data_IF_110934017553
#
_entry.id   IF_110934017553
#
_cell.length_a   1.000
_cell.length_b   1.000
_cell.length_c   1.000
_cell.angle_alpha   90.00
_cell.angle_beta   90.00
_cell.angle_gamma   90.00
#
_symmetry.space_group_name_H-M   'P 1'
#
loop_
_entity.id
_entity.type
_entity.pdbx_description
1 polymer ?
#
# COMPACT_ATOMS: atom_id res chain seq x y z
N UNK A 1 6.47 0.43 -14.68
CA UNK A 1 4.94 -0.92 -14.08
C UNK A 1 4.06 0.48 -13.14
N UNK A 2 2.61 0.26 -13.59
CA UNK A 2 1.59 1.09 -12.68
C UNK A 2 1.03 0.89 -11.52
N UNK A 3 1.06 0.61 -10.29
CA UNK A 3 -0.03 -0.13 -9.34
C UNK A 3 -0.76 1.41 -8.73
N UNK A 4 -1.74 0.80 -9.28
CA UNK A 4 -3.10 1.44 -8.95
C UNK A 4 -3.52 1.02 -7.10
N UNK A 5 -3.94 2.28 -6.87
CA UNK A 5 -4.02 2.71 -5.77
C UNK A 5 -4.98 1.53 -4.85
N UNK A 6 -5.24 1.27 -3.31
CA UNK A 6 -6.20 0.18 -3.07
C UNK A 6 -7.46 0.49 -3.64
N UNK A 7 -8.28 -1.10 -4.06
CA UNK A 7 -9.51 -1.33 -4.35
C UNK A 7 -10.14 -2.08 -3.51
N UNK A 8 -10.92 -1.42 -2.77
CA UNK A 8 -11.88 -2.58 -2.22
C UNK A 8 -12.98 -3.82 -2.88
N UNK A 9 -12.61 -4.31 -2.38
CA UNK A 9 -13.25 -6.28 -2.98
C UNK A 9 -14.63 -6.11 -3.08
N UNK A 10 -15.43 -5.08 -2.60
CA UNK A 10 -17.09 -4.77 -1.76
C UNK A 10 -16.89 -3.11 -1.19
N UNK A 11 -18.07 -2.77 -1.54
CA UNK A 11 -18.67 -2.02 -1.19
C UNK A 11 -18.34 -1.22 0.10
N UNK A 12 -18.61 -2.18 1.14
CA UNK A 12 -18.32 -2.38 2.81
C UNK A 12 -17.03 -2.15 3.18
N UNK A 13 -15.60 -2.39 2.13
CA UNK A 13 -14.66 -2.94 2.88
C UNK A 13 -13.77 -1.48 2.49
N UNK A 14 -14.63 -0.48 1.90
CA UNK A 14 -13.77 0.99 1.36
C UNK A 14 -13.31 1.68 2.49
N UNK A 15 -12.33 2.29 2.86
CA UNK A 15 -11.52 3.60 4.10
C UNK A 15 -12.24 4.91 3.83
N UNK A 16 -13.55 4.75 2.61
CA UNK A 16 -13.92 6.01 2.37
C UNK A 16 -15.15 5.70 1.25
N UNK A 17 -16.08 6.94 1.70
CA UNK A 17 -16.81 6.77 -0.33
C UNK A 17 -16.13 6.94 -1.26
N UNK A 18 -15.12 8.04 -1.46
CA UNK A 18 -14.49 8.51 -2.41
C UNK A 18 -13.12 6.83 -3.20
N UNK A 19 -12.92 6.47 -2.29
CA UNK A 19 -12.22 4.80 -2.70
C UNK A 19 -12.92 3.71 -3.74
N UNK A 20 -11.54 3.89 -4.46
CA UNK A 20 -12.06 2.92 -5.52
C UNK A 20 -12.51 1.42 -5.29
N UNK A 21 -13.42 1.11 -5.72
CA UNK A 21 -14.01 -0.15 -5.65
C UNK A 21 -14.15 -1.25 -6.40
N UNK A 22 -13.80 -2.15 -6.89
CA UNK A 22 -14.26 -3.84 -7.61
C UNK A 22 -15.22 -4.18 -7.80
N UNK A 23 -16.40 -4.32 -8.26
CA UNK A 23 -17.25 -4.86 -8.07
C UNK A 23 -18.49 -4.46 -10.00
N UNK A 24 -19.77 -5.80 -10.17
CA UNK A 24 -20.30 -5.36 -11.30
C UNK A 24 -20.64 -4.10 -11.35
N UNK A 25 -21.32 -3.35 -10.59
CA UNK A 25 -21.39 -1.92 -10.93
C UNK A 25 -19.94 -0.62 -10.96
N UNK A 26 -18.85 -1.21 -11.02
CA UNK A 26 -17.74 -0.25 -11.47
C UNK A 26 -16.96 -1.10 -12.59
N UNK A 27 -17.03 -1.80 -13.38
CA UNK A 27 -16.46 -2.58 -14.48
C UNK A 27 -16.07 -1.81 -15.50
N UNK A 28 -17.02 -0.92 -15.83
CA UNK A 28 -16.73 -0.06 -16.36
C UNK A 28 -15.74 1.53 -16.62
N UNK A 29 -16.04 1.65 -15.42
CA UNK A 29 -15.34 2.80 -14.24
C UNK A 29 -13.84 2.32 -14.47
N UNK A 30 -13.53 1.16 -13.98
CA UNK A 30 -11.95 1.12 -13.94
C UNK A 30 -11.76 0.41 -15.06
N UNK A 31 -12.51 -0.33 -16.24
CA UNK A 31 -12.07 -0.36 -17.75
C UNK A 31 -10.90 0.78 -18.25
N UNK A 32 -12.50 1.88 -17.97
CA UNK A 32 -11.94 3.65 -18.39
C UNK A 32 -10.79 3.83 -17.74
N UNK A 33 -10.37 3.84 -16.21
CA UNK A 33 -9.48 3.96 -15.69
C UNK A 33 -8.36 3.14 -16.35
N UNK A 34 -8.32 1.90 -16.32
CA UNK A 34 -7.41 1.62 -16.80
C UNK A 34 -6.59 1.66 -18.44
N UNK A 35 -7.48 1.96 -19.51
CA UNK A 35 -7.47 2.21 -20.94
C UNK A 35 -6.98 3.94 -20.94
N UNK A 36 -7.35 4.60 -20.29
CA UNK A 36 -6.67 6.41 -19.84
C UNK A 36 -5.05 6.29 -19.68
N UNK A 37 -4.63 5.78 -18.58
CA UNK A 37 -3.74 5.52 -18.00
C UNK A 37 -2.48 4.63 -19.09
N UNK A 38 -3.39 3.66 -19.76
CA UNK A 38 -2.14 3.00 -21.27
C UNK A 38 -2.38 4.09 -22.10
N UNK A 39 -3.10 4.83 -22.69
CA UNK A 39 -3.19 5.84 -23.45
C UNK A 39 -2.41 7.14 -22.85
N UNK A 40 -2.43 7.66 -21.97
CA UNK A 40 -1.63 8.25 -21.12
C UNK A 40 0.07 8.01 -21.53
N UNK A 41 0.40 6.49 -21.26
CA UNK A 41 1.59 6.23 -21.31
C UNK A 41 2.44 5.76 -22.93
N UNK A 42 1.40 5.52 -23.58
CA UNK A 42 1.46 5.58 -25.47
C UNK A 42 1.62 7.18 -26.02
N UNK A 43 1.07 8.17 -25.26
CA UNK A 43 0.92 9.10 -25.62
C UNK A 43 2.56 9.83 -25.22
N UNK A 44 3.00 9.56 -24.06
CA UNK A 44 4.33 9.97 -23.47
C UNK A 44 5.47 9.36 -23.98
N UNK A 45 5.80 8.01 -24.28
CA UNK A 45 6.36 7.08 -25.25
C UNK A 45 6.48 6.58 -25.67
N UNK A 46 5.67 6.80 -27.25
CA UNK A 46 5.14 6.08 -28.06
C UNK A 46 4.38 5.06 -28.07
N UNK A 47 3.75 4.79 -29.17
CA UNK A 47 2.42 3.89 -29.67
C UNK A 47 3.23 2.12 -28.95
N UNK A 48 4.25 1.21 -29.13
CA UNK A 48 4.68 0.53 -28.17
C UNK A 48 4.71 0.30 -27.15
N UNK A 49 4.80 1.35 -26.52
CA UNK A 49 4.96 1.38 -24.65
C UNK A 49 3.78 0.83 -23.83
N UNK A 50 3.74 -0.06 -23.20
CA UNK A 50 2.51 -0.88 -22.21
C UNK A 50 3.23 -0.90 -20.95
N UNK A 51 3.14 -0.08 -20.05
CA UNK A 51 2.89 -0.23 -18.76
C UNK A 51 2.17 -1.58 -17.98
N UNK A 52 2.95 -2.17 -17.28
CA UNK A 52 2.31 -2.90 -16.65
C UNK A 52 1.66 -2.22 -15.30
N UNK A 53 0.41 -2.76 -15.50
CA UNK A 53 -0.98 -2.14 -14.88
C UNK A 53 -1.75 -3.59 -13.31
N UNK A 54 -0.87 -3.21 -12.42
CA UNK A 54 -1.38 -4.24 -11.30
C UNK A 54 -2.83 -3.36 -10.30
N UNK A 55 -3.57 -3.93 -9.93
CA UNK A 55 -4.97 -3.41 -9.15
C UNK A 55 -4.42 -3.99 -8.23
N UNK A 56 -4.20 -2.95 -6.89
CA UNK A 56 -4.05 -3.28 -5.42
C UNK A 56 -5.96 -3.51 -4.79
N UNK A 57 -5.45 -4.67 -4.70
CA UNK A 57 -6.90 -5.13 -3.67
C UNK A 57 -6.92 -5.17 -1.89
N UNK A 58 -7.73 -4.96 -1.33
CA UNK A 58 -8.00 -4.82 0.08
C UNK A 58 -9.11 -4.33 0.43
N UNK A 59 -9.34 -5.14 1.93
CA UNK A 59 -10.42 -4.65 2.97
C UNK A 59 -10.00 -3.75 3.92
N UNK A 60 -10.62 -2.70 4.28
CA UNK A 60 -9.77 -1.43 4.86
C UNK A 60 -9.89 -1.81 6.37
N UNK A 61 -10.37 -3.04 6.89
CA UNK A 61 -10.75 -3.76 8.03
C UNK A 61 -10.99 -2.29 9.18
N UNK A 62 -10.04 -2.52 10.31
CA UNK A 62 -10.62 -1.21 11.19
C UNK A 62 -10.98 0.00 10.92
N UNK A 63 -10.66 0.69 9.68
CA UNK A 63 -10.75 2.02 8.43
C UNK A 63 -11.65 1.78 8.01
N UNK A 64 -12.35 1.08 8.04
CA UNK A 64 -13.38 0.89 7.07
C UNK A 64 -14.80 2.13 7.10
N UNK A 65 -14.69 2.85 6.36
CA UNK A 65 -15.42 4.52 7.01
C UNK A 65 -16.25 4.89 5.81
N UNK A 66 -16.68 4.51 4.78
CA UNK A 66 -17.49 4.43 3.80
C UNK A 66 -19.13 4.61 4.64
N UNK A 67 -19.75 5.24 3.83
CA UNK A 67 -21.48 5.42 5.10
C UNK A 67 -21.92 4.23 4.56
N UNK A 68 -22.59 4.01 5.72
CA UNK A 68 -23.34 2.29 6.14
C UNK A 68 -22.66 1.20 6.08
N UNK A 69 -20.91 1.81 6.50
CA UNK A 69 -20.47 0.49 6.68
C UNK A 69 -20.09 0.27 8.30
N UNK A 70 -19.27 -1.16 8.90
CA UNK A 70 -19.07 -1.46 10.15
C UNK A 70 -17.82 -0.96 10.33
N UNK A 71 -16.74 -0.52 11.07
CA UNK A 71 -15.33 -1.34 11.17
C UNK A 71 -15.05 -3.21 11.24
N UNK A 72 -14.24 -3.75 10.41
CA UNK A 72 -13.85 -4.91 10.39
C UNK A 72 -12.44 -5.30 11.08
N UNK A 73 -13.13 -5.66 12.67
CA UNK A 73 -11.91 -5.76 13.53
C UNK A 73 -11.11 -7.09 13.41
N UNK A 74 -10.33 -7.05 13.80
CA UNK A 74 -9.48 -8.40 13.64
C UNK A 74 -9.14 -8.77 15.26
N UNK A 75 -8.79 -8.06 15.91
CA UNK A 75 -8.53 -7.87 17.44
C UNK A 75 -8.78 -6.56 17.73
N UNK A 76 -9.64 -6.21 19.07
CA UNK A 76 -9.70 -5.13 19.67
C UNK A 76 -8.61 -4.02 20.44
N UNK A 77 -7.86 -3.60 20.11
CA UNK A 77 -6.57 -2.41 20.35
C UNK A 77 -6.85 -0.69 20.44
N UNK A 78 -7.24 -1.03 22.09
CA UNK A 78 -7.87 0.38 22.31
C UNK A 78 -6.93 1.50 21.94
N UNK A 79 -5.43 1.70 21.52
CA UNK A 79 -5.03 2.48 21.15
C UNK A 79 -5.55 2.86 19.62
N UNK A 80 -5.47 1.95 18.60
CA UNK A 80 -6.05 2.29 17.11
C UNK A 80 -7.64 2.57 17.11
N UNK A 81 -8.05 1.77 17.80
CA UNK A 81 -9.25 1.35 18.09
C UNK A 81 -9.98 2.85 18.07
N UNK A 82 -9.81 3.43 19.19
CA UNK A 82 -9.53 5.22 19.66
C UNK A 82 -9.28 5.97 18.40
N UNK A 83 -8.64 5.77 17.49
CA UNK A 83 -7.72 6.62 16.12
C UNK A 83 -9.17 6.64 15.56
N UNK A 84 -9.17 5.22 15.34
CA UNK A 84 -9.96 4.72 14.17
C UNK A 84 -11.66 4.93 14.37
N UNK A 85 -11.80 5.57 15.14
CA UNK A 85 -13.06 6.09 15.63
C UNK A 85 -14.36 4.74 15.89
N UNK A 86 -13.33 3.51 16.06
CA UNK A 86 -14.44 2.30 16.45
C UNK A 86 -15.20 2.37 17.41
N UNK A 87 -16.60 2.24 17.46
CA UNK A 87 -17.57 2.08 18.54
C UNK A 87 -17.12 0.94 19.31
N UNK A 88 -17.14 1.03 20.88
CA UNK A 88 -16.59 0.30 22.00
C UNK A 88 -17.16 -1.24 22.05
N UNK A 89 -18.55 -1.45 21.49
CA UNK A 89 -19.12 -2.37 21.61
C UNK A 89 -18.98 -3.57 20.03
N UNK A 90 -17.84 -2.73 19.08
CA UNK A 90 -17.84 -3.49 17.96
C UNK A 90 -17.29 -4.98 18.11
N UNK A 91 -17.93 -6.14 17.33
CA UNK A 91 -17.22 -7.29 17.82
C UNK A 91 -15.87 -7.63 16.81
N UNK A 92 -15.07 -8.33 17.39
CA UNK A 92 -14.10 -8.91 16.20
C UNK A 92 -14.66 -9.71 14.89
N UNK A 93 -14.46 -9.89 13.60
CA UNK A 93 -14.99 -10.65 12.56
C UNK A 93 -14.69 -12.10 12.86
N UNK A 94 -15.75 -12.41 12.46
CA UNK A 94 -15.44 -14.61 12.77
C UNK A 94 -14.67 -14.94 11.88
N UNK A 95 -14.37 -15.83 11.83
CA UNK A 95 -13.22 -16.85 10.99
C UNK A 95 -14.46 -16.90 9.92
N UNK A 96 -15.64 -16.78 9.44
CA UNK A 96 -16.48 -16.79 8.65
C UNK A 96 -16.82 -15.69 7.47
N UNK A 97 -16.47 -14.83 8.80
CA UNK A 97 -16.39 -13.13 7.98
C UNK A 97 -15.46 -13.00 7.01
N UNK A 98 -14.07 -13.53 7.15
CA UNK A 98 -12.46 -13.37 6.78
C UNK A 98 -12.42 -14.39 5.56
N UNK A 99 -13.32 -15.53 5.81
CA UNK A 99 -13.30 -16.02 4.87
C UNK A 99 -14.10 -15.71 3.37
N UNK A 100 -15.43 -15.09 3.73
CA UNK A 100 -16.43 -14.44 2.81
C UNK A 100 -15.16 -13.34 2.20
N UNK A 101 -14.66 -12.54 3.06
CA UNK A 101 -13.88 -12.06 1.98
C UNK A 101 -12.35 -12.50 1.34
N UNK A 102 -12.25 -13.44 1.69
CA UNK A 102 -11.05 -14.33 0.79
C UNK A 102 -11.79 -14.89 -0.18
N UNK A 103 -13.33 -15.16 -0.76
CA UNK A 103 -13.79 -15.13 -1.55
C UNK A 103 -14.00 -14.11 -2.63
N UNK A 104 -14.70 -13.09 -1.91
CA UNK A 104 -14.84 -11.72 -2.03
C UNK A 104 -12.85 -11.18 -3.09
N UNK A 105 -12.07 -11.36 -2.35
CA UNK A 105 -10.92 -11.17 -3.19
C UNK A 105 -10.33 -11.73 -4.32
N UNK A 106 -10.69 -13.25 -4.41
CA UNK A 106 -10.36 -14.00 -5.37
C UNK A 106 -11.01 -13.86 -6.83
N UNK A 107 -12.58 -13.12 -6.15
CA UNK A 107 -13.60 -13.06 -7.38
C UNK A 107 -12.85 -11.47 -7.81
N UNK A 108 -12.61 -11.13 -7.00
CA UNK A 108 -12.04 -9.11 -7.50
C UNK A 108 -11.17 -9.26 -8.25
N UNK A 109 -9.98 -10.41 -8.09
CA UNK A 109 -8.87 -10.61 -8.77
C UNK A 109 -9.05 -11.11 -10.29
N UNK A 110 -10.28 -12.30 -10.73
CA UNK A 110 -11.04 -12.47 -11.74
C UNK A 110 -11.84 -11.93 -12.58
N UNK A 111 -12.40 -10.80 -11.45
CA UNK A 111 -12.82 -9.84 -12.61
C UNK A 111 -11.41 -8.74 -12.97
N UNK A 112 -10.39 -8.54 -12.23
CA UNK A 112 -9.18 -7.69 -12.70
C UNK A 112 -8.49 -8.20 -14.16
N UNK A 113 -8.50 -9.34 -13.74
CA UNK A 113 -7.96 -10.42 -15.35
C UNK A 113 -8.75 -10.23 -16.21
N UNK A 114 -9.68 -10.11 -15.91
CA UNK A 114 -11.65 -10.13 -17.35
C UNK A 114 -10.90 -8.16 -17.40
N UNK A 115 -11.06 -7.46 -16.82
CA UNK A 115 -10.84 -6.24 -17.09
C UNK A 115 -9.66 -5.74 -17.84
N UNK A 116 -8.54 -6.54 -18.03
CA UNK A 116 -6.86 -6.17 -18.72
C UNK A 116 -6.26 -5.80 -18.09
N UNK A 117 -6.28 -6.08 -16.73
CA UNK A 117 -5.16 -5.79 -15.86
C UNK A 117 -4.14 -6.90 -16.01
N UNK A 118 -2.57 -6.47 -15.33
CA UNK A 118 -1.69 -7.19 -16.04
C UNK A 118 -1.62 -8.60 -14.39
N UNK A 119 -2.22 -7.92 -13.42
CA UNK A 119 -2.19 -8.67 -12.35
C UNK A 119 -3.28 -7.71 -11.34
N UNK A 120 -2.25 -8.33 -10.12
CA UNK A 120 -3.39 -8.32 -9.11
C UNK A 120 -2.08 -7.73 -7.71
N UNK A 121 -2.59 -6.93 -6.34
CA UNK A 121 -1.57 -6.80 -5.37
C UNK A 121 -2.26 -7.08 -4.51
N UNK A 122 -2.18 -7.73 -3.37
CA UNK A 122 -2.99 -8.18 -2.00
C UNK A 122 -2.21 -7.41 -1.35
N UNK A 123 -2.78 -6.89 -0.55
CA UNK A 123 -2.63 -5.57 0.36
C UNK A 123 -2.58 -5.99 1.71
N UNK A 124 -1.36 -6.34 2.18
CA UNK A 124 -1.36 -6.83 3.57
C UNK A 124 -0.33 -6.00 4.67
N UNK A 125 -0.28 -4.68 4.68
CA UNK A 125 0.10 -3.46 5.12
C UNK A 125 -0.33 -2.34 5.51
N UNK A 126 -0.05 -1.36 6.56
CA UNK A 126 -1.18 -0.37 6.25
C UNK A 126 -1.57 -0.30 7.68
N UNK A 127 -1.82 -1.36 8.10
CA UNK A 127 -2.83 -2.36 9.47
C UNK A 127 -4.47 -2.12 8.85
N UNK A 128 -4.28 -2.76 7.41
CA UNK A 128 -5.88 -3.01 6.66
C UNK A 128 -5.76 -4.88 7.29
N UNK A 129 -6.85 -4.94 7.04
CA UNK A 129 -7.19 -6.59 7.33
C UNK A 129 -5.85 -7.30 6.95
N UNK A 130 -5.74 -7.44 5.86
CA UNK A 130 -4.41 -8.47 5.90
C UNK A 130 -3.22 -8.16 6.87
N UNK A 131 -2.96 -6.79 6.85
CA UNK A 131 -1.55 -6.59 7.83
C UNK A 131 -2.42 -6.85 8.99
N UNK A 132 -3.41 -6.66 9.76
CA UNK A 132 -4.20 -6.44 11.01
C UNK A 132 -4.07 -8.14 11.16
N UNK A 133 -4.45 -9.41 10.14
CA UNK A 133 -4.00 -10.83 10.72
C UNK A 133 -2.78 -11.12 11.18
N UNK A 134 -1.93 -10.58 10.49
CA UNK A 134 -0.27 -10.90 10.97
C UNK A 134 0.15 -10.65 12.00
N UNK A 135 -0.61 -9.59 12.81
CA UNK A 135 -0.73 -9.42 14.12
C UNK A 135 -1.27 -9.59 15.05
N UNK A 136 -2.19 -10.76 14.68
CA UNK A 136 -3.31 -11.18 15.37
C UNK A 136 -3.05 -11.99 16.25
N UNK A 137 -1.79 -12.05 17.12
CA UNK A 137 -1.46 -13.28 18.59
C UNK A 137 -2.86 -13.11 19.44
N UNK A 138 -3.50 -12.32 19.71
CA UNK A 138 -4.57 -12.61 20.89
C UNK A 138 -6.02 -13.06 20.17
N UNK A 139 -6.09 -13.23 18.50
CA UNK A 139 -7.05 -13.51 17.94
C UNK A 139 -7.20 -15.11 18.04
N UNK A 140 -8.80 -15.30 18.67
CA UNK A 140 -8.85 -17.21 18.55
C UNK A 140 -9.37 -17.04 17.41
N UNK A 141 -9.86 -18.78 17.07
CA UNK A 141 -9.77 -19.25 15.55
C UNK A 141 -8.70 -19.50 14.86
N UNK A 142 -9.22 -19.64 13.42
CA UNK A 142 -8.20 -20.36 12.90
C UNK A 142 -7.28 -18.92 11.87
N UNK A 143 -7.66 -17.79 12.04
CA UNK A 143 -6.96 -16.98 11.67
C UNK A 143 -6.01 -15.93 12.57
N UNK A 144 -5.70 -16.35 13.40
CA UNK A 144 -5.05 -15.56 14.50
C UNK A 144 -4.33 -16.96 15.51
N UNK A 145 -3.51 -16.05 16.64
CA UNK A 145 -2.63 -16.81 17.81
C UNK A 145 -1.58 -16.78 17.52
N UNK A 146 -0.88 -18.50 16.84
CA UNK A 146 0.62 -18.56 16.46
C UNK A 146 0.60 -18.53 15.27
N UNK A 147 1.84 -18.65 14.38
CA UNK A 147 2.27 -17.52 13.11
C UNK A 147 1.87 -18.38 11.95
N UNK A 148 1.15 -19.71 12.13
CA UNK A 148 0.36 -20.57 11.12
C UNK A 148 -1.02 -20.05 10.97
N UNK A 149 -1.51 -19.77 11.98
CA UNK A 149 -2.74 -18.82 12.11
C UNK A 149 -3.00 -17.41 11.81
N UNK A 150 -2.22 -16.74 11.76
CA UNK A 150 -2.34 -15.59 11.63
C UNK A 150 -1.48 -15.24 9.96
N UNK A 151 -0.85 -16.22 9.47
CA UNK A 151 -0.31 -15.87 8.14
C UNK A 151 -0.94 -16.63 7.07
N UNK A 152 -2.27 -17.29 7.71
CA UNK A 152 -3.26 -18.14 7.32
C UNK A 152 -3.73 -17.38 5.91
N UNK A 153 -4.48 -15.86 6.44
CA UNK A 153 -5.42 -15.33 5.58
C UNK A 153 -4.54 -14.63 4.03
N UNK A 154 -3.27 -14.68 4.33
CA UNK A 154 -2.65 -14.34 3.07
C UNK A 154 -1.83 -15.31 2.28
N UNK A 155 -1.85 -16.84 2.78
CA UNK A 155 -1.33 -18.11 2.26
C UNK A 155 -2.68 -18.81 1.35
N UNK A 156 -3.78 -18.65 2.29
CA UNK A 156 -4.52 -19.11 1.55
C UNK A 156 -4.95 -18.20 0.38
N UNK A 157 -5.35 -17.20 0.36
CA UNK A 157 -5.19 -16.05 -0.48
C UNK A 157 -4.58 -16.20 -1.72
N UNK A 158 -2.95 -16.09 -1.78
CA UNK A 158 -2.61 -16.31 -2.98
C UNK A 158 -2.71 -17.47 -3.98
N UNK A 159 -2.84 -18.67 -2.89
CA UNK A 159 -3.14 -19.78 -3.65
C UNK A 159 -4.43 -19.88 -4.03
N UNK A 160 -5.19 -19.08 -3.63
CA UNK A 160 -6.89 -19.38 -3.87
C UNK A 160 -6.56 -18.41 -5.26
N UNK A 161 -6.37 -17.63 -5.06
CA UNK A 161 -5.79 -16.70 -6.64
C UNK A 161 -5.48 -17.10 -7.79
N UNK A 162 -4.60 -17.81 -7.14
CA UNK A 162 -3.05 -18.37 -7.91
C UNK A 162 -4.34 -19.65 -8.97
N UNK A 163 -4.88 -20.02 -8.70
CA UNK A 163 -5.95 -21.54 -8.85
C UNK A 163 -6.93 -20.93 -9.28
N UNK A 164 -7.06 -19.77 -9.16
CA UNK A 164 -8.68 -18.99 -9.79
C UNK A 164 -8.45 -18.07 -11.10
N UNK A 165 -7.62 -17.50 -11.59
CA UNK A 165 -7.00 -17.18 -12.69
C UNK A 165 -6.51 -17.65 -13.50
N UNK A 166 -7.06 -17.35 -15.07
CA UNK A 166 -6.68 -18.19 -16.09
C UNK A 166 -5.41 -18.53 -16.64
N UNK A 167 -4.68 -16.82 -16.62
CA UNK A 167 -3.82 -16.62 -17.74
C UNK A 167 -2.37 -17.01 -16.84
N UNK A 168 -1.49 -17.64 -16.99
CA UNK A 168 -0.18 -17.56 -16.41
C UNK A 168 1.29 -16.46 -16.33
N UNK A 169 0.47 -15.91 -17.22
CA UNK A 169 1.51 -14.06 -16.92
C UNK A 169 0.61 -13.20 -16.35
N UNK A 170 -0.67 -13.82 -15.61
CA UNK A 170 -1.33 -12.58 -14.74
C UNK A 170 -1.16 -13.06 -13.37
N UNK A 171 -0.05 -11.84 -13.11
CA UNK A 171 0.97 -11.68 -12.01
C UNK A 171 0.11 -11.25 -10.70
N UNK A 172 0.13 -12.17 -9.63
CA UNK A 172 -0.68 -12.33 -8.40
C UNK A 172 1.20 -11.41 -7.51
N UNK A 173 0.58 -10.90 -6.72
CA UNK A 173 1.52 -9.77 -5.85
C UNK A 173 1.49 -9.15 -4.36
N UNK A 174 2.23 -9.19 -3.88
CA UNK A 174 1.52 -8.49 -2.50
C UNK A 174 2.62 -7.64 -1.84
N UNK A 175 2.14 -6.36 -1.60
CA UNK A 175 2.45 -5.30 -0.55
C UNK A 175 2.57 -5.79 1.11
N UNK A 176 3.37 -6.16 1.52
CA UNK A 176 3.69 -6.41 2.66
C UNK A 176 4.80 -5.60 4.07
N UNK A 177 3.99 -5.32 5.11
CA UNK A 177 4.98 -4.71 5.96
C UNK A 177 5.23 -5.71 6.67
N UNK A 178 6.78 -5.05 6.37
CA UNK A 178 7.93 -5.77 7.25
C UNK A 178 7.63 -6.07 8.91
N UNK A 179 7.89 -4.68 9.35
CA UNK A 179 7.61 -4.14 10.72
C UNK A 179 6.44 -3.09 10.70
N UNK A 180 5.63 -3.32 11.51
CA UNK A 180 4.67 -2.19 12.01
C UNK A 180 4.97 -1.11 13.03
N UNK A 181 5.79 -1.60 13.87
CA UNK A 181 6.21 -0.74 15.15
C UNK A 181 5.09 -0.58 15.74
N UNK A 182 4.60 -1.54 16.45
CA UNK A 182 3.58 -2.09 17.48
C UNK A 182 4.15 -2.87 18.10
N UNK A 183 4.03 -2.97 19.95
CA UNK A 183 4.63 -3.84 20.89
C UNK A 183 4.06 -5.07 20.82
N UNK A 184 4.23 -6.43 21.41
CA UNK A 184 3.70 -7.88 21.44
C UNK A 184 2.47 -7.19 22.13
N UNK A 185 1.46 -7.66 21.95
CA UNK A 185 0.77 -8.67 21.15
C UNK A 185 0.73 -7.99 20.21
N UNK A 186 0.25 -6.64 19.97
CA UNK A 186 -0.02 -6.58 18.69
C UNK A 186 0.63 -5.97 17.69
N UNK A 187 1.92 -6.17 17.44
CA UNK A 187 3.08 -6.17 16.85
C UNK A 187 3.31 -7.27 15.62
N UNK A 188 3.42 -6.91 14.30
CA UNK A 188 4.45 -7.60 13.62
C UNK A 188 5.72 -7.28 13.14
N UNK A 189 6.72 -8.13 13.04
CA UNK A 189 8.31 -7.88 12.66
C UNK A 189 8.75 -6.90 13.75
N UNK A 190 8.26 -7.08 15.09
CA UNK A 190 8.78 -6.17 15.83
C UNK A 190 9.25 -7.30 17.20
N UNK A 191 10.60 -6.53 17.52
CA UNK A 191 11.35 -7.02 19.18
C UNK A 191 10.12 -6.98 20.29
N UNK A 192 10.26 -7.90 20.48
CA UNK A 192 9.40 -7.97 21.46
C UNK A 192 10.00 -7.09 22.91
N UNK A 193 10.83 -7.22 23.32
CA UNK A 193 11.45 -6.29 24.29
C UNK A 193 11.64 -4.98 24.12
N UNK A 194 12.05 -4.78 22.60
CA UNK A 194 12.40 -3.22 21.92
C UNK A 194 11.22 -3.29 20.58
N UNK A 195 10.49 -2.73 20.85
CA UNK A 195 9.11 -3.05 19.84
C UNK A 195 9.38 -1.86 18.60
N UNK A 196 10.32 -0.62 19.01
CA UNK A 196 10.39 -0.09 17.75
C UNK A 196 11.80 -0.33 16.73
N UNK A 197 12.56 -2.06 17.41
CA UNK A 197 12.91 -2.17 16.33
C UNK A 197 12.75 -3.24 15.55
N UNK A 198 12.71 -3.68 14.49
CA UNK A 198 12.59 -5.18 13.66
C UNK A 198 12.80 -6.28 13.99
N UNK A 199 12.32 -7.22 14.23
CA UNK A 199 12.37 -8.91 13.91
C UNK A 199 12.08 -9.66 12.72
N UNK A 200 13.14 -9.64 11.78
CA UNK A 200 12.46 -10.01 10.50
C UNK A 200 12.32 -11.15 10.41
N UNK A 201 12.34 -12.17 11.55
CA UNK A 201 12.08 -13.98 11.52
C UNK A 201 10.85 -14.27 10.90
N UNK A 202 10.04 -13.57 11.52
CA UNK A 202 8.70 -14.06 10.68
C UNK A 202 8.38 -13.68 9.42
N UNK A 203 8.66 -12.37 9.52
CA UNK A 203 8.78 -11.25 8.05
C UNK A 203 9.15 -12.48 6.44
N UNK A 204 10.38 -12.61 7.09
CA UNK A 204 11.45 -13.57 6.27
C UNK A 204 10.91 -15.09 6.17
N UNK A 205 10.37 -15.87 6.74
CA UNK A 205 10.00 -16.73 7.08
C UNK A 205 8.30 -17.07 6.14
N UNK A 206 7.69 -15.78 6.36
CA UNK A 206 6.43 -15.56 5.44
C UNK A 206 6.59 -15.41 3.84
N UNK A 207 7.49 -14.39 3.32
CA UNK A 207 8.06 -14.42 2.12
C UNK A 207 8.86 -15.69 1.63
N UNK A 208 8.73 -16.80 2.04
CA UNK A 208 9.60 -18.03 1.87
C UNK A 208 8.65 -18.40 1.04
N UNK A 209 7.22 -19.12 2.69
CA UNK A 209 6.46 -19.48 2.11
C UNK A 209 5.54 -18.82 0.53
N UNK A 210 5.19 -17.60 0.60
CA UNK A 210 4.88 -16.98 -0.15
C UNK A 210 5.04 -17.23 -1.85
N UNK A 211 6.47 -16.70 -1.79
CA UNK A 211 7.33 -17.41 -2.87
C UNK A 211 6.95 -18.79 -3.41
N UNK A 212 7.06 -19.73 -2.83
CA UNK A 212 6.71 -21.15 -2.68
C UNK A 212 5.49 -21.36 -3.48
N UNK A 213 4.52 -20.71 -2.68
CA UNK A 213 3.54 -20.69 -3.31
C UNK A 213 2.90 -19.44 -4.98
N UNK A 214 3.75 -19.62 -5.08
CA UNK A 214 3.67 -18.28 -6.77
C UNK A 214 3.66 -16.88 -6.40
N UNK A 215 3.97 -16.39 -5.39
CA UNK A 215 4.05 -15.44 -5.29
C UNK A 215 5.08 -14.37 -6.80
N UNK A 216 4.87 -13.67 -7.31
CA UNK A 216 5.70 -12.97 -8.48
C UNK A 216 6.21 -12.00 -8.43
N UNK A 217 5.93 -10.74 -7.56
CA UNK A 217 6.45 -9.99 -7.00
C UNK A 217 6.33 -10.03 -5.12
N UNK A 218 6.93 -9.10 -4.92
CA UNK A 218 6.59 -8.76 -3.21
C UNK A 218 7.37 -6.95 -2.97
N UNK A 219 6.10 -6.04 -2.50
CA UNK A 219 5.69 -4.46 -2.52
C UNK A 219 6.56 -4.64 -1.19
N UNK A 220 7.73 -3.72 -0.21
CA UNK A 220 7.87 -4.28 0.72
C UNK A 220 7.70 -2.70 1.27
N UNK A 221 6.61 -2.61 2.88
CA UNK A 221 6.13 -1.78 3.36
C UNK A 221 6.77 -1.83 5.00
N UNK A 222 6.17 -0.53 5.82
CA UNK A 222 6.53 -0.37 7.09
C UNK A 222 5.32 0.43 7.81
N UNK A 223 5.17 0.07 9.16
CA UNK A 223 4.27 0.83 10.19
C UNK A 223 2.63 1.47 8.96
N UNK A 224 1.83 2.22 9.74
CA UNK A 224 0.93 2.27 9.70
C UNK A 224 0.85 4.15 9.34
N UNK A 225 -0.07 4.55 8.27
CA UNK A 225 -0.02 6.19 8.09
C UNK A 225 -0.67 6.64 8.77
N UNK A 226 -1.75 5.80 9.78
CA UNK A 226 -2.82 5.69 10.77
C UNK A 226 -2.12 6.67 12.08
N UNK A 227 -0.82 5.98 12.45
CA UNK A 227 -0.41 6.13 13.40
C UNK A 227 1.31 6.50 14.06
N UNK A 228 1.81 5.80 12.91
CA UNK A 228 3.09 5.79 12.75
C UNK A 228 4.10 6.17 11.24
N UNK A 229 3.39 7.21 10.79
CA UNK A 229 3.51 7.73 9.26
C UNK A 229 5.13 7.94 8.86
N UNK A 230 5.85 8.31 9.97
CA UNK A 230 6.90 8.45 9.54
C UNK A 230 7.57 7.06 9.66
N UNK A 231 7.52 5.52 9.80
CA UNK A 231 7.87 4.29 9.46
C UNK A 231 7.40 3.90 8.06
N UNK A 232 5.87 4.73 7.57
CA UNK A 232 5.97 4.31 6.16
C UNK A 232 6.44 5.14 5.52
N UNK A 233 6.59 6.39 5.52
CA UNK A 233 7.57 7.18 4.32
C UNK A 233 7.86 8.43 5.40
N UNK A 234 9.11 9.01 4.70
CA UNK A 234 9.84 9.75 5.69
C UNK A 234 9.38 11.43 5.05
N UNK A 235 8.97 12.37 6.22
CA UNK A 235 8.35 13.28 5.21
C UNK A 235 8.59 14.61 6.15
N UNK A 236 8.86 15.54 5.72
CA UNK A 236 9.36 17.24 6.21
C UNK A 236 8.18 18.02 7.04
N UNK A 237 7.26 17.42 6.70
CA UNK A 237 5.87 18.36 7.36
C UNK A 237 5.00 17.16 7.83
N UNK A 238 4.75 16.59 9.13
CA UNK A 238 3.67 16.22 9.30
C UNK A 238 2.28 17.02 8.95
N UNK A 239 1.25 15.83 8.76
CA UNK A 239 0.19 15.97 8.80
C UNK A 239 -0.94 16.26 10.28
N UNK A 240 -1.55 17.68 9.97
CA UNK A 240 -1.89 18.21 11.35
C UNK A 240 -3.02 16.85 12.07
N UNK A 241 -2.73 16.81 13.59
CA UNK A 241 -3.60 15.61 14.38
C UNK A 241 -2.53 14.17 14.06
N UNK A 242 -1.72 13.98 13.25
CA UNK A 242 -0.50 13.17 13.66
C UNK A 242 0.46 13.18 14.78
N UNK A 243 1.34 12.07 15.16
CA UNK A 243 2.21 11.92 15.65
C UNK A 243 3.33 12.88 15.08
N UNK A 244 4.19 13.49 15.96
CA UNK A 244 5.54 13.63 15.46
C UNK A 244 6.52 12.83 15.36
N UNK A 245 6.98 12.99 14.28
CA UNK A 245 8.41 11.33 14.31
C UNK A 245 9.37 11.76 15.26
N UNK A 246 9.74 10.47 15.99
CA UNK A 246 10.88 10.89 16.90
C UNK A 246 12.41 10.36 16.13
N UNK A 247 12.36 10.51 15.15
CA UNK A 247 13.73 10.39 14.59
C UNK A 247 13.93 11.23 13.28
N UNK A 248 15.27 11.58 12.71
CA UNK A 248 15.05 12.33 11.18
C UNK A 248 15.06 11.35 10.15
N UNK A 249 13.93 12.39 9.30
CA UNK A 249 13.46 11.33 7.80
C UNK A 249 14.52 10.24 7.65
N UNK A 250 15.80 10.80 7.00
CA UNK A 250 17.05 10.02 7.08
C UNK A 250 17.15 8.71 7.33
N UNK A 251 16.94 8.42 8.68
CA UNK A 251 16.86 7.10 9.48
C UNK A 251 15.42 6.05 8.81
N UNK A 252 14.57 6.74 8.55
CA UNK A 252 13.76 6.78 7.38
C UNK A 252 13.67 5.71 6.46
N UNK A 253 14.21 6.42 5.79
CA UNK A 253 14.99 6.20 4.18
C UNK A 253 15.65 5.16 4.55
N UNK A 254 16.70 4.77 5.44
CA UNK A 254 17.94 4.11 5.51
C UNK A 254 17.21 2.50 6.31
N UNK A 255 16.01 2.78 7.20
CA UNK A 255 15.37 1.84 7.33
C UNK A 255 14.82 0.72 6.33
N UNK A 256 14.76 1.30 5.45
CA UNK A 256 13.63 1.52 4.26
C UNK A 256 14.39 0.34 3.13
N UNK A 257 15.60 0.86 3.29
CA UNK A 257 16.32 0.24 2.20
C UNK A 257 17.09 -1.08 3.02
N UNK A 258 17.27 -1.08 4.29
CA UNK A 258 18.33 -1.97 5.22
C UNK A 258 17.10 -2.90 4.68
N UNK A 259 15.76 -3.11 4.95
CA UNK A 259 14.99 -3.77 5.58
C UNK A 259 14.11 -4.44 3.89
N UNK A 260 14.26 -3.92 2.82
CA UNK A 260 14.11 -4.04 1.62
C UNK A 260 15.17 -5.08 1.00
N UNK A 261 16.78 -4.10 1.03
CA UNK A 261 17.47 -5.54 1.11
C UNK A 261 17.93 -6.44 1.38
N UNK A 262 17.21 -6.45 2.97
CA UNK A 262 17.07 -8.16 3.72
C UNK A 262 16.63 -9.03 2.75
N UNK A 263 15.19 -8.35 2.42
CA UNK A 263 14.38 -9.33 2.17
C UNK A 263 15.03 -9.89 0.58
N UNK A 264 15.24 -8.82 -0.02
CA UNK A 264 16.14 -9.34 -1.64
C UNK A 264 17.19 -10.26 -1.69
N UNK A 265 17.88 -10.07 -1.08
CA UNK A 265 19.14 -10.91 -0.91
C UNK A 265 19.21 -12.29 -0.16
N UNK A 266 17.73 -12.23 0.67
CA UNK A 266 17.62 -13.23 1.13
C UNK A 266 16.79 -14.26 -0.08
N UNK A 267 15.85 -13.65 -0.81
CA UNK A 267 15.21 -14.59 -2.12
C UNK A 267 15.77 -13.69 -3.29
N UNK A 268 16.81 -14.13 -4.15
CA UNK A 268 17.28 -13.21 -4.75
C UNK A 268 16.58 -13.50 -6.20
N UNK A 269 15.53 -14.37 -6.42
CA UNK A 269 15.08 -14.78 -7.84
C UNK A 269 13.54 -14.47 -7.69
N UNK A 270 12.82 -13.54 -6.28
CA UNK A 270 11.84 -12.84 -6.47
C UNK A 270 12.09 -11.53 -6.12
N UNK A 271 11.57 -10.90 -7.34
CA UNK A 271 11.22 -9.57 -7.42
C UNK A 271 11.06 -9.04 -6.62
N UNK A 272 11.68 -7.75 -5.96
CA UNK A 272 11.50 -6.84 -4.63
C UNK A 272 11.17 -5.72 -5.02
N UNK A 273 10.27 -4.97 -4.81
CA UNK A 273 9.66 -3.03 -4.85
C UNK A 273 10.08 -2.67 -3.86
N UNK A 274 10.87 -1.99 -3.43
CA UNK A 274 10.91 -1.39 -2.32
C UNK A 274 10.71 0.10 -2.74
N UNK A 275 10.86 1.67 -1.79
CA UNK A 275 10.28 2.42 -1.45
C UNK A 275 10.87 3.43 -0.45
N UNK A 276 11.17 4.70 -0.39
CA UNK A 276 11.99 5.46 0.82
C UNK A 276 12.55 6.70 -0.29
N UNK A 277 12.48 6.33 -1.64
CA UNK A 277 13.39 7.16 -2.27
C UNK A 277 13.04 8.36 -2.61
N UNK A 278 11.29 8.71 -2.55
CA UNK A 278 10.83 9.94 -2.97
C UNK A 278 10.98 11.29 -1.81
N UNK A 279 11.68 10.85 -0.56
CA UNK A 279 12.08 12.10 0.31
C UNK A 279 13.79 12.71 -0.23
N UNK A 280 13.96 11.96 -0.91
CA UNK A 280 15.41 12.01 -1.51
C UNK A 280 15.40 12.85 -2.52
N UNK A 281 14.32 13.56 -3.13
CA UNK A 281 14.01 14.34 -3.94
C UNK A 281 14.61 14.07 -5.27
N UNK A 282 15.28 14.75 -5.81
CA UNK A 282 16.31 14.64 -7.47
C UNK A 282 17.34 13.69 -6.91
N UNK A 283 17.69 13.04 -5.49
CA UNK A 283 18.51 12.32 -5.48
C UNK A 283 18.15 10.54 -5.70
N UNK A 284 16.78 10.27 -5.05
CA UNK A 284 15.83 9.48 -5.18
C UNK A 284 16.51 8.41 -6.22
N UNK A 285 16.66 8.85 -7.49
CA UNK A 285 16.73 8.40 -8.86
C UNK A 285 18.12 7.40 -8.64
N UNK A 286 19.38 8.49 -8.10
CA UNK A 286 20.12 8.04 -8.32
C UNK A 286 20.76 6.83 -6.76
N UNK A 287 19.53 7.14 -5.96
CA UNK A 287 19.63 6.08 -4.51
C UNK A 287 19.03 4.73 -5.00
N UNK A 288 18.01 4.71 -6.18
CA UNK A 288 16.85 3.87 -6.65
C UNK A 288 18.17 3.27 -7.51
N UNK A 289 18.98 3.68 -8.47
CA UNK A 289 20.46 3.03 -9.08
C UNK A 289 20.65 2.10 -8.71
N UNK A 290 21.75 3.04 -7.44
CA UNK A 290 22.34 1.97 -6.57
C UNK A 290 22.07 1.08 -5.64
N UNK A 291 20.67 0.96 -4.84
CA UNK A 291 20.40 -0.20 -4.50
C UNK A 291 19.82 -1.59 -5.56
N UNK A 292 19.24 -1.00 -6.78
CA UNK A 292 18.94 -1.88 -8.29
C UNK A 292 20.30 -2.70 -8.30
N UNK A 293 21.75 -1.97 -8.28
CA UNK A 293 22.86 -2.08 -8.76
C UNK A 293 23.43 -3.44 -7.61
N UNK A 294 23.91 -2.60 -6.14
CA UNK A 294 23.75 -3.45 -5.12
C UNK A 294 22.77 -4.80 -4.89
N UNK A 295 22.01 -5.03 -6.03
CA UNK A 295 20.92 -5.82 -5.74
C UNK A 295 20.41 -5.74 -4.29
N UNK A 296 19.63 -4.90 -3.83
CA UNK A 296 19.09 -4.19 -2.57
C UNK A 296 17.47 -4.49 -2.86
N UNK A 297 17.61 -4.08 -4.27
CA UNK A 297 15.91 -4.14 -4.55
C UNK A 297 16.29 -4.48 -5.99
N UNK A 298 14.58 -5.11 -6.54
CA UNK A 298 14.81 -5.35 -8.12
C UNK A 298 14.42 -3.97 -8.74
N UNK A 299 13.10 -3.58 -8.13
CA UNK A 299 12.14 -2.24 -8.25
C UNK A 299 12.17 -1.46 -7.92
N UNK A 300 12.54 0.09 -8.09
CA UNK A 300 12.01 1.32 -7.30
C UNK A 300 10.97 2.05 -7.08
N UNK A 301 10.36 2.12 -6.13
CA UNK A 301 8.93 2.76 -5.84
C UNK A 301 9.01 3.55 -5.78
N UNK A 302 8.19 4.80 -6.83
CA UNK A 302 8.06 6.16 -6.55
C UNK A 302 6.17 6.40 -5.90
N UNK A 303 5.93 6.41 -4.84
CA UNK A 303 4.62 6.98 -4.99
C UNK A 303 3.88 8.07 -5.14
N UNK A 304 4.02 8.83 -4.22
CA UNK A 304 3.66 10.52 -4.30
C UNK A 304 4.17 11.33 -5.24
N UNK A 305 5.51 10.62 -6.13
CA UNK A 305 6.40 11.56 -6.90
C UNK A 305 5.40 11.29 -8.14
N UNK A 306 4.33 10.43 -8.42
CA UNK A 306 3.40 9.92 -9.32
C UNK A 306 2.39 11.13 -9.65
N UNK A 307 2.28 11.43 -8.47
CA UNK A 307 1.45 13.12 -8.63
C UNK A 307 2.00 14.28 -8.88
N UNK A 308 3.11 14.49 -8.57
CA UNK A 308 3.89 15.82 -8.72
C UNK A 308 4.98 15.55 -9.73
N UNK A 309 5.14 14.91 -10.05
CA UNK A 309 6.14 14.43 -11.89
C UNK A 309 5.53 13.52 -12.57
N UNK A 310 4.65 12.94 -12.91
CA UNK A 310 4.13 11.88 -13.73
C UNK A 310 5.46 11.45 -14.96
N UNK A 311 5.71 12.53 -15.58
CA UNK A 311 6.97 12.02 -16.68
C UNK A 311 8.21 11.12 -16.02
N UNK A 312 8.28 11.40 -14.86
CA UNK A 312 9.47 11.04 -14.32
C UNK A 312 10.16 9.64 -14.89
N UNK A 313 9.21 8.57 -15.30
CA UNK A 313 9.99 7.49 -16.00
C UNK A 313 10.07 8.16 -17.06
N UNK A 314 9.75 8.80 -18.05
CA UNK A 314 10.02 9.49 -19.26
C UNK A 314 11.42 10.02 -19.12
N UNK A 315 11.65 11.04 -18.23
CA UNK A 315 12.80 11.81 -17.73
C UNK A 315 14.27 10.93 -17.94
N UNK A 316 13.67 10.07 -16.93
CA UNK A 316 15.00 9.17 -16.28
C UNK A 316 15.44 8.40 -17.93
N UNK A 317 14.42 7.79 -18.18
CA UNK A 317 14.80 6.91 -19.74
C UNK A 317 15.37 7.94 -20.71
N UNK A 318 15.11 9.49 -21.03
CA UNK A 318 15.32 10.42 -22.14
C UNK A 318 16.74 10.81 -21.56
N UNK A 319 17.17 11.61 -20.71
CA UNK A 319 17.69 12.27 -20.45
C UNK A 319 18.88 11.97 -18.74
N UNK A 320 18.26 10.45 -18.21
CA UNK A 320 19.02 10.32 -17.16
C UNK A 320 19.07 10.85 -16.12
N UNK A 321 18.50 12.22 -16.34
CA UNK A 321 18.08 12.82 -14.99
C UNK A 321 16.49 13.34 -14.66
N UNK A 322 16.79 14.16 -13.53
CA UNK A 322 15.02 14.70 -13.17
C UNK A 322 15.11 15.98 -13.03
N UNK A 323 13.70 16.43 -13.32
CA UNK A 323 13.80 18.36 -13.33
C UNK A 323 13.70 18.38 -11.52
N UNK A 324 14.57 19.00 -10.60
CA UNK A 324 14.21 19.23 -9.53
C UNK A 324 13.21 20.31 -8.57
N UNK A 325 12.58 20.81 -10.22
CA UNK A 325 11.64 21.55 -10.06
C UNK A 325 10.35 20.72 -9.83
N UNK A 326 9.88 19.71 -10.39
CA UNK A 326 9.22 19.02 -10.33
C UNK A 326 9.19 17.55 -9.41
N UNK A 327 10.51 17.48 -8.81
CA UNK A 327 10.05 16.43 -7.39
C UNK A 327 9.11 16.59 -6.16
N UNK A 328 8.77 15.25 -5.69
CA UNK A 328 7.61 15.60 -5.09
C UNK A 328 8.82 15.88 -3.43
N UNK A 329 8.45 17.11 -2.49
CA UNK A 329 9.42 17.78 -1.75
C UNK A 329 8.47 17.51 -0.44
N UNK A 330 7.62 16.74 -0.04
CA UNK A 330 7.58 15.67 0.87
C UNK A 330 6.52 16.51 1.96
N UNK A 331 5.67 17.58 1.22
CA UNK A 331 5.20 18.41 2.70
C UNK A 331 3.97 18.04 3.08
N UNK A 332 3.64 16.75 2.56
CA UNK A 332 2.17 15.98 2.95
C UNK A 332 1.09 16.63 2.66
N UNK A 333 0.99 17.61 2.12
CA UNK A 333 -0.35 18.82 1.76
C UNK A 333 -1.46 17.50 1.11
N UNK A 334 -0.98 16.86 0.27
CA UNK A 334 -1.96 15.75 -0.40
C UNK A 334 -2.51 15.23 0.20
N UNK A 335 -1.49 14.34 1.80
CA UNK A 335 -2.21 13.36 2.56
C UNK A 335 -3.27 14.55 3.59
N UNK A 336 -2.69 15.57 3.72
CA UNK A 336 -4.02 15.83 4.83
C UNK A 336 -5.06 16.67 4.19
N UNK A 337 -4.91 17.23 3.01
CA UNK A 337 -6.40 17.34 2.13
C UNK A 337 -7.27 15.88 2.08
N UNK A 338 -6.47 15.31 1.70
CA UNK A 338 -7.01 13.55 1.17
C UNK A 338 -7.81 12.81 2.88
N UNK A 339 -7.08 13.00 4.02
CA UNK A 339 -7.72 13.13 5.19
C UNK A 339 -8.91 13.94 5.71
N UNK A 340 -8.79 15.04 4.99
CA UNK A 340 -9.84 15.66 5.47
C UNK A 340 -11.17 16.10 4.29
N UNK A 341 -11.52 14.70 3.71
CA UNK A 341 -12.40 14.13 2.10
C UNK A 341 -12.05 15.48 1.27
N UNK A 342 -10.67 15.98 0.98
CA UNK A 342 -10.67 16.45 -0.48
C UNK A 342 -10.36 15.34 -1.31
N UNK A 343 -9.53 16.03 -2.78
CA UNK A 343 -9.49 15.13 -3.81
C UNK A 343 -7.86 14.87 -3.65
N UNK A 344 -7.24 13.94 -4.22
CA UNK A 344 -5.60 13.44 -4.08
C UNK A 344 -5.03 13.77 -4.75
N UNK A 345 -4.12 14.68 -4.92
CA UNK A 345 -2.97 15.28 -6.17
C UNK A 345 -2.21 15.95 -5.54
N UNK A 346 -1.61 16.27 -6.40
CA UNK A 346 -0.24 17.80 -5.69
C UNK A 346 -0.27 18.88 -5.95
N UNK A 347 -0.62 19.63 -3.97
CA UNK A 347 -1.26 20.51 -4.63
C UNK A 347 0.10 21.92 -4.30
N UNK A 348 1.47 20.92 -4.51
CA UNK A 348 2.41 22.01 -4.42
C UNK A 348 3.19 22.09 -5.93
N UNK A 349 3.01 21.11 -6.59
CA UNK A 349 3.82 20.96 -8.18
C UNK A 349 2.94 21.42 -9.23
N UNK A 350 1.61 20.65 -9.03
CA UNK A 350 0.79 20.96 -10.00
C UNK A 350 -0.48 21.88 -9.64
N UNK A 351 -0.16 23.11 -9.31
CA UNK A 351 -1.19 24.29 -8.94
C UNK A 351 -2.00 24.69 -10.11
N UNK A 352 -1.87 23.98 -11.44
CA UNK A 352 -2.93 24.75 -12.18
C UNK A 352 -4.09 23.90 -12.44
N UNK A 353 -4.11 22.42 -11.87
CA UNK A 353 -5.19 21.45 -11.58
C UNK A 353 -5.82 21.49 -10.32
N UNK A 354 -4.69 21.44 -9.42
CA UNK A 354 -5.05 21.12 -7.82
C UNK A 354 -5.10 22.63 -7.18
N UNK A 355 -4.51 24.25 -7.36
CA UNK A 355 -4.83 25.21 -7.11
C UNK A 355 -6.32 25.68 -6.54
N UNK A 356 -7.55 25.43 -7.76
CA UNK A 356 -8.55 25.55 -7.50
C UNK A 356 -9.41 25.14 -6.65
N UNK A 357 -8.98 23.35 -6.22
CA UNK A 357 -9.57 22.26 -6.05
C UNK A 357 -8.90 22.64 -4.26
N UNK A 358 -7.45 23.25 -3.88
CA UNK A 358 -7.45 23.81 -2.71
C UNK A 358 -7.62 24.74 -2.29
N UNK A 359 -8.23 25.67 -3.20
CA UNK A 359 -9.14 27.15 -2.46
C UNK A 359 -10.40 26.95 -2.11
N UNK A 360 -10.86 26.26 -2.81
CA UNK A 360 -12.57 25.63 -2.99
C UNK A 360 -12.84 24.65 -1.14
N UNK A 361 -11.54 23.98 -1.49
CA UNK A 361 -11.38 22.47 0.10
C UNK A 361 -11.53 23.68 1.52
N UNK A 362 -10.59 24.93 1.14
CA UNK A 362 -10.29 25.58 2.23
C UNK A 362 -11.65 26.40 2.51
N UNK A 363 -12.19 26.99 1.65
CA UNK A 363 -13.29 27.99 1.90
C UNK A 363 -14.49 26.85 2.30
N UNK A 364 -14.60 26.07 2.21
CA UNK A 364 -15.63 25.06 2.41
C UNK A 364 -15.51 24.54 3.57
N UNK A 365 -14.26 24.94 4.82
CA UNK A 365 -14.14 24.31 6.25
C UNK A 365 -13.84 25.23 6.70
N UNK A 366 -13.92 26.49 6.69
CA UNK A 366 -14.03 28.02 6.93
C UNK A 366 -15.25 28.23 7.47
N UNK A 367 -16.43 27.66 6.79
CA UNK A 367 -17.70 28.16 6.78
C UNK A 367 -18.83 26.95 7.32
N UNK A 368 -17.54 25.74 8.14
CA UNK A 368 -18.05 25.06 9.16
C UNK A 368 -17.25 25.28 10.42
#
# INVERSE_FOLDING_TARGET
MIQFEACAVWPGGRSSDRQLAIGPSTENSLASLLEAARDAARSAMGPGHSPLCILQLQDAGRYRHATGTTPGLTVPYPLLDRRAKVPEDTPPLSDEDIEKIQDKMTEAAVRAEKLGFDGIDIKSCHRYLGSELLAAHLRPGKFGGDFEGRTRFLRELTERIRGAVKSRNFLVTSRINLFDGFPYPYGWGCDRSDPPKPDMSEPLKLVGILGELGLDLLTTSTGTPYYNPWLVRPFDRIVPGNIEAPEHPLEGVARLFSLTGEIQRTFPDLPVAGSGYTWLRQYGIFAAAANIEKKAATIAGFGRTAFAYPDLPRDVMEKGAVDPGKVCVSCSLCSEVMSQGGSTGCYAKDREVYGPMLKEHRASRRSN
#
